data_IF_598097749300
#
_entry.id   IF_598097749300
#
_cell.length_a   1.000
_cell.length_b   1.000
_cell.length_c   1.000
_cell.angle_alpha   90.00
_cell.angle_beta   90.00
_cell.angle_gamma   90.00
#
_symmetry.space_group_name_H-M   'P 1'
#
loop_
_entity.id
_entity.type
_entity.pdbx_description
1 polymer ?
#
# COMPACT_ATOMS: atom_id res chain seq x y z
N UNK A 1 25.00 -12.58 9.99
CA UNK A 1 24.24 -11.46 10.56
C UNK A 1 23.15 -11.25 9.73
N UNK A 2 21.86 -11.69 10.09
CA UNK A 2 21.01 -11.55 8.89
C UNK A 2 20.21 -9.44 9.91
N UNK A 3 20.31 -9.17 8.45
CA UNK A 3 19.52 -7.59 8.40
C UNK A 3 18.51 -7.80 8.74
N UNK A 4 17.53 -7.59 9.69
CA UNK A 4 15.92 -7.55 9.90
C UNK A 4 15.34 -6.49 8.56
N UNK A 5 15.06 -6.80 7.63
CA UNK A 5 14.65 -5.73 6.51
C UNK A 5 13.56 -4.95 6.99
N UNK A 6 13.77 -3.89 7.59
CA UNK A 6 12.39 -3.32 7.60
C UNK A 6 10.98 -3.28 6.54
N UNK A 7 9.90 -3.53 6.69
CA UNK A 7 9.02 -3.65 5.52
C UNK A 7 8.37 -2.48 5.66
N UNK A 8 7.94 -1.74 4.64
CA UNK A 8 6.93 -0.36 4.60
C UNK A 8 5.53 -1.18 3.16
N UNK A 9 4.59 -0.46 3.94
CA UNK A 9 3.20 -0.54 3.62
C UNK A 9 3.70 0.69 2.05
N UNK A 10 3.33 0.28 0.57
CA UNK A 10 3.37 0.83 -0.51
C UNK A 10 2.14 1.89 -0.91
N UNK A 11 1.00 1.63 0.22
CA UNK A 11 0.02 2.49 -0.06
C UNK A 11 0.20 3.45 1.07
N UNK A 12 0.21 3.62 2.69
CA UNK A 12 0.46 4.58 3.52
C UNK A 12 2.01 4.45 4.34
N UNK A 13 2.79 3.77 4.03
CA UNK A 13 3.90 4.11 4.69
C UNK A 13 4.06 3.45 6.11
N UNK A 14 3.10 3.10 6.63
CA UNK A 14 3.89 2.34 7.83
C UNK A 14 4.75 1.02 8.05
N UNK A 15 5.22 0.89 8.90
CA UNK A 15 6.03 -0.02 9.18
C UNK A 15 5.43 -1.15 9.03
N UNK A 16 5.44 -2.35 8.42
CA UNK A 16 4.63 -3.81 8.25
C UNK A 16 6.13 -4.39 9.07
N UNK A 17 5.30 -4.83 10.50
CA UNK A 17 5.67 -6.24 11.56
C UNK A 17 5.31 -7.57 10.40
N UNK A 18 6.84 -8.72 10.27
CA UNK A 18 7.34 -9.06 9.29
C UNK A 18 6.25 -10.74 9.37
N UNK A 19 5.49 -10.35 10.40
CA UNK A 19 4.44 -11.57 10.67
C UNK A 19 3.05 -12.03 10.12
N UNK A 20 2.81 -11.41 8.91
CA UNK A 20 1.11 -11.60 8.28
C UNK A 20 1.40 -12.47 6.97
N UNK A 21 1.62 -13.90 7.22
CA UNK A 21 1.89 -14.77 6.12
C UNK A 21 1.15 -14.58 4.70
N UNK A 22 0.48 -13.88 4.55
CA UNK A 22 -0.98 -14.41 3.24
C UNK A 22 -1.51 -12.58 3.01
N UNK A 23 -0.60 -12.13 2.67
CA UNK A 23 -0.41 -10.61 1.81
C UNK A 23 0.72 -10.14 1.62
N UNK A 24 1.82 -11.16 1.09
CA UNK A 24 2.77 -10.80 0.45
C UNK A 24 3.05 -11.60 -0.84
N UNK A 25 2.43 -11.42 -1.88
CA UNK A 25 2.76 -11.24 -2.99
C UNK A 25 4.65 -10.51 -3.26
N UNK A 26 4.90 -10.65 -4.37
CA UNK A 26 6.24 -10.09 -4.51
C UNK A 26 6.15 -8.28 -4.55
N UNK A 27 5.13 -8.08 -5.30
CA UNK A 27 4.73 -6.58 -5.35
C UNK A 27 3.73 -6.32 -4.26
N UNK A 28 3.14 -6.99 -3.50
CA UNK A 28 2.27 -5.98 -2.83
C UNK A 28 2.44 -6.60 -1.42
N UNK A 29 2.89 -5.37 -1.53
CA UNK A 29 3.17 -4.96 0.40
C UNK A 29 2.23 -4.33 1.09
N UNK A 30 1.19 -4.49 1.94
CA UNK A 30 0.31 -3.45 2.41
C UNK A 30 0.13 -3.98 3.48
N UNK A 31 -0.07 -3.16 4.40
CA UNK A 31 -0.47 -3.86 6.06
C UNK A 31 -1.98 -3.57 6.16
N UNK A 32 -2.71 -3.91 5.38
CA UNK A 32 -4.50 -3.73 5.55
C UNK A 32 -5.27 -4.26 4.81
N UNK A 33 -6.02 -4.87 4.50
CA UNK A 33 -7.26 -5.09 3.61
C UNK A 33 -7.84 -3.73 3.09
N UNK A 34 -7.75 -2.52 3.86
CA UNK A 34 -8.08 -1.10 3.00
C UNK A 34 -6.96 -0.87 1.83
N UNK A 35 -5.77 -1.05 2.41
CA UNK A 35 -4.49 -0.55 1.74
C UNK A 35 -4.31 -1.49 0.24
N UNK A 36 -4.68 -2.82 0.66
CA UNK A 36 -4.78 -3.94 -0.10
C UNK A 36 -6.10 -3.47 -1.00
N UNK A 37 -7.02 -2.99 -1.13
CA UNK A 37 -8.15 -2.59 -2.11
C UNK A 37 -7.82 -1.37 -2.92
N UNK A 38 -7.07 -0.09 -1.75
CA UNK A 38 -6.57 0.68 -2.99
C UNK A 38 -5.27 0.62 -3.49
N UNK A 39 -4.49 -0.34 -3.10
CA UNK A 39 -3.33 -1.16 -4.12
C UNK A 39 -3.98 -1.74 -5.20
N UNK A 40 -4.80 -2.86 -5.23
CA UNK A 40 -5.52 -2.95 -6.76
C UNK A 40 -6.22 -2.25 -7.55
N UNK A 41 -6.83 -1.55 -6.95
CA UNK A 41 -7.38 -0.17 -7.71
C UNK A 41 -6.74 0.77 -8.18
N UNK A 42 -5.46 0.99 -7.91
CA UNK A 42 -3.99 1.88 -8.43
C UNK A 42 -3.39 0.79 -9.57
N UNK A 43 -3.27 -0.37 -9.19
CA UNK A 43 -2.92 -1.54 -10.40
C UNK A 43 -4.07 -1.23 -11.93
N UNK A 44 -5.30 -1.74 -11.20
CA UNK A 44 -6.41 -1.31 -12.11
C UNK A 44 -6.74 -0.36 -12.91
N UNK A 45 -6.18 0.68 -12.36
CA UNK A 45 -5.96 2.01 -13.33
C UNK A 45 -4.75 2.43 -14.18
N UNK A 46 -3.57 1.85 -13.65
CA UNK A 46 -2.43 1.62 -14.17
C UNK A 46 -2.97 1.25 -15.45
N UNK A 47 -3.09 0.05 -15.72
CA UNK A 47 -3.89 -1.41 -16.54
C UNK A 47 -4.69 -0.67 -17.60
N UNK A 48 -5.84 -0.15 -17.75
CA UNK A 48 -6.39 0.64 -17.94
C UNK A 48 -5.95 1.66 -18.32
N UNK A 49 -5.06 2.30 -18.23
CA UNK A 49 -4.37 3.51 -18.93
C UNK A 49 -5.02 5.15 -18.40
N UNK A 50 -5.75 5.05 -16.99
CA UNK A 50 -6.67 5.77 -16.35
C UNK A 50 -5.71 6.71 -15.08
N UNK A 51 -5.63 8.37 -15.37
CA UNK A 51 -5.04 8.90 -14.26
C UNK A 51 -5.79 7.78 -12.78
N UNK A 52 -4.98 8.11 -11.52
CA UNK A 52 -5.04 7.49 -10.17
C UNK A 52 -5.11 8.80 -9.46
N UNK A 53 -7.06 8.78 -8.68
CA UNK A 53 -7.03 9.85 -8.00
C UNK A 53 -7.69 9.04 -6.76
N UNK A 54 -6.74 9.53 -5.15
CA UNK A 54 -6.72 9.44 -4.44
C UNK A 54 -8.75 9.47 -3.93
N UNK A 55 -9.41 8.19 -3.42
CA UNK A 55 -10.33 8.48 -3.34
C UNK A 55 -10.91 9.32 -1.71
N UNK A 56 -10.76 10.29 -1.50
CA UNK A 56 -10.86 10.93 -0.02
C UNK A 56 -9.64 11.09 1.07
N UNK A 57 -8.86 11.22 0.05
CA UNK A 57 -7.52 11.89 1.34
C UNK A 57 -7.35 13.10 0.57
N UNK A 58 -8.71 14.39 0.64
CA UNK A 58 -8.60 15.15 0.65
C UNK A 58 -7.50 15.59 1.82
N UNK A 59 -6.62 16.13 1.80
CA UNK A 59 -5.30 16.81 2.56
C UNK A 59 -6.41 17.79 3.68
N UNK A 60 -6.25 17.03 4.86
CA UNK A 60 -5.96 18.03 5.99
C UNK A 60 -4.74 19.05 5.84
N UNK A 61 -4.57 19.97 5.14
CA UNK A 61 -4.12 21.34 5.22
C UNK A 61 -4.59 22.40 5.68
N UNK A 62 -4.25 22.27 7.05
CA UNK A 62 -4.46 23.72 8.15
C UNK A 62 -4.64 23.52 8.90
N UNK A 63 -4.12 23.18 10.30
CA UNK A 63 -5.18 24.50 10.81
C UNK A 63 -3.59 24.16 12.25
#
# INVERSE_FOLDING_TARGET
MWSKQELYCNVCGHKMLVEIPNQMGRNCKVCSSKCLDEFQWRETLSIMGKPYHPRGLQAEEGQ
#
